data_IF_968736478671
#
_entry.id   IF_968736478671
#
_cell.length_a   1.000
_cell.length_b   1.000
_cell.length_c   1.000
_cell.angle_alpha   90.00
_cell.angle_beta   90.00
_cell.angle_gamma   90.00
#
_symmetry.space_group_name_H-M   'P 1'
#
loop_
_entity.id
_entity.type
_entity.pdbx_description
1 polymer ?
#
# COMPACT_ATOMS: atom_id res chain seq x y z
N UNK A 1 -15.97 11.66 -64.85
CA UNK A 1 -15.63 12.91 -64.61
C UNK A 1 -16.11 12.80 -62.82
N UNK A 2 -14.98 13.51 -62.08
CA UNK A 2 -15.00 12.97 -60.75
C UNK A 2 -15.50 14.80 -60.39
N UNK A 3 -15.85 14.38 -59.16
CA UNK A 3 -16.35 15.89 -58.22
C UNK A 3 -16.09 16.12 -56.72
N UNK A 4 -14.89 16.18 -56.16
CA UNK A 4 -14.54 16.50 -55.00
C UNK A 4 -15.64 17.19 -53.87
N UNK A 5 -15.71 16.35 -52.99
CA UNK A 5 -15.67 17.43 -51.80
C UNK A 5 -14.80 17.41 -50.71
N UNK A 6 -13.89 18.49 -50.16
CA UNK A 6 -12.75 18.17 -49.55
C UNK A 6 -12.98 17.82 -47.77
N UNK A 7 -11.88 16.96 -47.44
CA UNK A 7 -11.55 16.76 -46.22
C UNK A 7 -10.72 18.15 -45.21
N UNK A 8 -11.44 18.65 -44.80
CA UNK A 8 -10.54 19.64 -44.04
C UNK A 8 -10.37 19.83 -42.58
N UNK A 9 -9.27 19.24 -42.61
CA UNK A 9 -8.97 19.03 -40.90
C UNK A 9 -9.39 19.91 -39.67
N UNK A 10 -9.16 19.76 -38.37
CA UNK A 10 -9.35 20.71 -37.36
C UNK A 10 -8.64 19.19 -36.22
N UNK A 11 -7.62 19.73 -36.26
CA UNK A 11 -7.16 19.94 -34.47
C UNK A 11 -6.75 18.43 -33.83
N UNK A 12 -6.12 17.40 -33.94
CA UNK A 12 -5.47 16.90 -32.96
C UNK A 12 -4.69 17.77 -31.59
N UNK A 13 -5.45 17.96 -30.86
CA UNK A 13 -5.21 18.39 -29.45
C UNK A 13 -4.26 17.26 -28.58
N UNK A 14 -2.69 17.19 -29.09
CA UNK A 14 -1.68 16.78 -28.49
C UNK A 14 -1.43 17.40 -27.31
N UNK A 15 -2.09 17.13 -26.15
CA UNK A 15 -2.03 17.93 -25.21
C UNK A 15 -2.08 17.72 -23.43
N UNK A 16 -1.14 16.91 -22.72
CA UNK A 16 -0.86 16.55 -21.42
C UNK A 16 -0.86 15.11 -20.96
N UNK A 17 -0.26 14.41 -21.62
CA UNK A 17 0.04 13.01 -21.51
C UNK A 17 1.25 12.73 -21.21
N UNK A 18 2.21 13.86 -21.54
CA UNK A 18 3.41 14.14 -21.19
C UNK A 18 4.00 14.26 -20.11
N UNK A 19 3.06 14.81 -19.12
CA UNK A 19 3.43 15.14 -17.46
C UNK A 19 3.79 14.33 -17.20
N UNK A 20 3.16 12.82 -16.63
CA UNK A 20 2.97 12.10 -16.09
C UNK A 20 4.12 10.68 -16.52
N UNK A 21 4.55 10.83 -17.72
CA UNK A 21 6.17 10.26 -18.30
C UNK A 21 7.45 10.72 -17.53
N UNK A 22 7.24 12.37 -17.70
CA UNK A 22 8.30 13.15 -17.83
C UNK A 22 9.30 12.98 -16.14
N UNK A 23 8.44 12.48 -15.39
CA UNK A 23 9.48 12.91 -13.99
C UNK A 23 10.59 11.31 -13.99
N UNK A 24 9.61 9.95 -14.54
CA UNK A 24 10.72 8.79 -14.22
C UNK A 24 12.27 8.90 -15.74
N UNK A 25 11.72 9.96 -16.75
CA UNK A 25 12.35 10.13 -18.06
C UNK A 25 13.70 10.82 -17.82
N UNK A 26 13.35 12.06 -16.84
CA UNK A 26 14.38 12.89 -16.70
C UNK A 26 15.67 12.08 -16.20
N UNK A 27 15.75 10.88 -15.20
CA UNK A 27 16.39 10.19 -14.27
C UNK A 27 17.71 9.52 -15.06
N UNK A 28 17.01 8.58 -16.14
CA UNK A 28 17.58 7.65 -17.25
C UNK A 28 18.40 7.88 -18.18
N UNK A 29 18.25 9.32 -18.17
CA UNK A 29 19.20 9.89 -19.24
C UNK A 29 20.66 10.43 -18.93
N UNK A 30 20.39 11.10 -17.66
CA UNK A 30 22.12 11.06 -16.05
C UNK A 30 22.60 10.27 -15.95
N UNK A 31 22.39 8.95 -15.53
CA UNK A 31 23.24 7.43 -15.64
C UNK A 31 23.69 7.28 -16.98
N UNK A 32 23.10 7.06 -18.20
CA UNK A 32 24.42 7.06 -18.96
C UNK A 32 25.67 7.39 -19.22
N UNK A 33 25.98 8.33 -18.87
CA UNK A 33 27.17 9.20 -18.82
C UNK A 33 28.38 8.78 -17.85
N UNK A 34 28.18 8.37 -16.63
CA UNK A 34 28.75 7.76 -15.50
C UNK A 34 29.56 6.85 -15.21
N UNK A 35 30.51 5.70 -15.55
CA UNK A 35 30.62 4.20 -15.51
C UNK A 35 31.63 5.25 -13.96
N UNK A 36 31.50 3.58 -12.49
CA UNK A 36 32.51 3.78 -11.43
C UNK A 36 33.18 2.60 -11.77
N UNK A 37 34.49 2.67 -11.68
CA UNK A 37 35.45 1.73 -11.21
C UNK A 37 35.48 1.26 -10.03
N UNK A 38 35.72 -0.31 -9.90
CA UNK A 38 35.31 -0.95 -8.31
C UNK A 38 36.43 -0.81 -7.69
N UNK A 39 36.27 0.02 -6.01
CA UNK A 39 37.02 -0.13 -5.36
C UNK A 39 36.35 -0.70 -4.25
N UNK A 40 37.43 -2.14 -3.70
CA UNK A 40 37.19 -3.43 -2.32
C UNK A 40 36.34 -1.98 -1.15
N UNK A 41 35.37 -2.89 -0.59
CA UNK A 41 34.60 -2.76 1.18
C UNK A 41 34.19 -4.18 1.60
N UNK A 42 35.98 -4.18 2.54
CA UNK A 42 35.69 -5.39 3.31
C UNK A 42 35.41 -4.50 4.67
N UNK A 43 34.43 -4.34 5.78
CA UNK A 43 34.30 -3.66 6.74
C UNK A 43 33.41 -4.70 7.61
N UNK A 44 34.74 -5.29 8.88
CA UNK A 44 34.78 -6.07 10.20
C UNK A 44 33.27 -6.18 10.97
N UNK A 45 33.25 -6.91 11.51
CA UNK A 45 31.82 -7.24 12.61
C UNK A 45 32.41 -6.68 14.06
N UNK A 46 31.79 -5.85 14.76
CA UNK A 46 31.76 -5.60 16.19
C UNK A 46 31.11 -6.63 16.69
N UNK A 47 31.87 -7.08 17.62
CA UNK A 47 31.45 -7.98 19.41
C UNK A 47 30.63 -7.13 20.51
N UNK A 48 29.55 -8.16 20.80
CA UNK A 48 29.01 -7.46 22.20
C UNK A 48 29.89 -7.56 23.33
N UNK A 49 30.03 -7.01 24.85
CA UNK A 49 30.01 -7.54 26.18
C UNK A 49 28.87 -7.73 27.02
N UNK A 50 29.30 -8.96 27.66
CA UNK A 50 28.15 -9.30 28.55
C UNK A 50 28.38 -8.41 29.94
N UNK A 51 27.59 -8.88 30.65
CA UNK A 51 27.15 -8.72 32.34
C UNK A 51 28.47 -8.61 33.20
N UNK A 52 27.87 -7.67 34.30
CA UNK A 52 28.01 -8.65 35.99
C UNK A 52 27.21 -7.42 36.98
N UNK A 53 26.86 -8.58 37.50
CA UNK A 53 25.89 -8.45 39.28
C UNK A 53 26.89 -7.66 40.43
N UNK A 54 26.05 -7.22 40.94
CA UNK A 54 26.13 -7.25 42.48
C UNK A 54 25.03 -6.83 43.48
N UNK A 55 24.76 -7.55 44.79
CA UNK A 55 23.84 -7.10 45.29
C UNK A 55 23.48 -6.46 46.80
N UNK A 56 22.20 -7.00 47.12
CA UNK A 56 21.80 -6.62 48.93
C UNK A 56 20.84 -5.73 49.61
N UNK A 57 20.05 -5.55 50.02
CA UNK A 57 19.85 -6.59 51.02
C UNK A 57 18.61 -6.51 51.75
N UNK A 58 17.69 -7.42 52.47
CA UNK A 58 16.39 -7.01 52.73
C UNK A 58 16.56 -6.59 54.21
N UNK A 59 15.24 -6.15 54.82
CA UNK A 59 15.28 -6.20 56.74
C UNK A 59 13.38 -6.45 56.25
N UNK A 60 12.96 -7.16 57.49
CA UNK A 60 11.21 -7.17 57.63
C UNK A 60 11.88 -6.36 59.73
N UNK A 61 10.20 -5.89 59.99
CA UNK A 61 9.20 -6.50 60.54
C UNK A 61 8.15 -5.20 60.92
N UNK A 62 6.63 -5.28 60.71
CA UNK A 62 5.67 -4.70 61.16
C UNK A 62 5.53 -4.42 62.64
N UNK A 63 4.80 -4.09 63.66
CA UNK A 63 2.69 -3.54 63.15
C UNK A 63 2.91 -2.01 63.88
N UNK A 64 1.48 -0.79 63.94
CA UNK A 64 0.96 -0.45 64.45
C UNK A 64 -0.49 0.18 63.78
N UNK A 65 -1.55 -0.06 64.08
CA UNK A 65 -3.01 0.19 64.99
C UNK A 65 -3.19 1.26 63.51
N UNK A 66 -4.84 1.26 63.48
CA UNK A 66 -6.07 1.95 62.82
C UNK A 66 -6.12 2.88 63.12
N UNK A 67 -6.61 3.92 62.24
CA UNK A 67 -7.80 5.04 61.95
C UNK A 67 -8.43 5.20 60.71
N UNK A 68 -9.97 5.26 61.09
CA UNK A 68 -10.58 5.13 59.91
C UNK A 68 -10.90 6.06 58.68
N UNK A 69 -10.90 5.42 57.55
CA UNK A 69 -10.63 5.53 56.45
C UNK A 69 -11.91 7.16 55.88
N UNK A 70 -11.65 8.19 55.71
CA UNK A 70 -12.58 9.11 55.10
C UNK A 70 -13.37 8.38 53.94
N UNK A 71 -15.03 8.36 53.79
CA UNK A 71 -16.18 7.78 52.74
C UNK A 71 -15.29 8.86 51.34
N UNK A 72 -14.20 9.00 50.34
CA UNK A 72 -14.51 9.12 49.46
C UNK A 72 -15.64 8.94 48.39
N UNK A 73 -16.43 9.83 47.91
CA UNK A 73 -17.43 10.08 46.80
C UNK A 73 -17.06 8.84 45.98
N UNK A 74 -17.64 7.91 45.49
CA UNK A 74 -17.54 6.96 44.40
C UNK A 74 -17.30 8.11 43.12
N UNK A 75 -16.24 8.14 42.80
CA UNK A 75 -15.81 8.84 41.47
C UNK A 75 -16.70 7.76 40.60
N UNK A 76 -17.86 7.90 39.52
CA UNK A 76 -18.06 7.13 38.34
C UNK A 76 -16.88 6.89 37.59
N UNK A 77 -16.03 5.83 37.85
CA UNK A 77 -15.20 5.27 36.70
C UNK A 77 -15.93 5.66 35.73
N UNK A 78 -15.53 6.13 34.60
CA UNK A 78 -15.51 5.48 32.95
C UNK A 78 -15.94 3.93 32.92
N UNK A 79 -17.20 3.60 32.06
CA UNK A 79 -17.40 2.31 32.18
C UNK A 79 -16.04 1.68 31.47
N UNK A 80 -15.47 0.68 31.45
CA UNK A 80 -14.73 0.01 30.59
C UNK A 80 -14.65 -0.19 29.21
N UNK A 81 -14.45 0.86 28.18
CA UNK A 81 -14.22 0.89 26.96
C UNK A 81 -13.78 -0.60 26.45
N UNK A 82 -15.47 -1.18 26.14
CA UNK A 82 -16.02 -2.85 25.86
C UNK A 82 -14.49 -2.97 25.01
N UNK A 83 -13.58 -3.59 25.33
CA UNK A 83 -12.47 -4.55 24.21
C UNK A 83 -12.56 -4.76 22.91
N UNK A 84 -12.68 -4.04 22.19
CA UNK A 84 -13.25 -4.72 20.84
C UNK A 84 -12.00 -5.44 20.12
N UNK A 85 -12.89 -6.78 19.96
CA UNK A 85 -12.11 -7.84 19.46
C UNK A 85 -11.45 -7.62 18.16
N UNK A 86 -9.87 -8.01 18.19
CA UNK A 86 -9.47 -7.96 17.58
C UNK A 86 -9.54 -8.16 16.00
N UNK A 87 -8.93 -7.98 14.46
CA UNK A 87 -9.08 -8.65 13.77
C UNK A 87 -8.51 -9.70 13.39
N UNK A 88 -8.55 -10.74 12.48
CA UNK A 88 -7.63 -11.70 12.30
C UNK A 88 -6.46 -11.86 12.19
N UNK A 89 -5.63 -12.29 12.26
CA UNK A 89 -4.02 -11.86 12.43
C UNK A 89 -3.53 -12.59 10.80
N UNK A 90 -2.26 -12.62 10.78
CA UNK A 90 -1.42 -12.36 9.22
C UNK A 90 -1.75 -14.33 9.19
N UNK A 91 -1.49 -14.99 10.05
CA UNK A 91 -1.47 -16.10 10.40
C UNK A 91 -2.74 -16.90 9.63
N UNK A 92 -3.97 -16.17 10.32
CA UNK A 92 -5.54 -16.52 10.06
C UNK A 92 -5.74 -16.12 8.49
N UNK A 93 -5.42 -15.01 8.24
CA UNK A 93 -4.90 -15.47 6.66
C UNK A 93 -5.01 -15.75 5.93
N UNK A 94 -3.66 -15.94 6.36
CA UNK A 94 -3.10 -17.26 5.31
C UNK A 94 -4.19 -18.79 5.38
N UNK A 95 -4.00 -19.48 6.65
CA UNK A 95 -4.67 -20.41 6.76
C UNK A 95 -6.29 -20.08 5.99
N UNK A 96 -6.96 -18.85 6.12
CA UNK A 96 -8.21 -19.18 5.34
C UNK A 96 -7.89 -19.31 4.28
N UNK A 97 -6.41 -18.86 3.18
CA UNK A 97 -6.40 -18.86 1.62
C UNK A 97 -6.39 -19.90 1.64
N UNK A 98 -4.69 -20.61 1.91
CA UNK A 98 -3.88 -21.89 1.72
C UNK A 98 -4.28 -22.85 2.43
N UNK A 99 -5.12 -22.79 3.74
CA UNK A 99 -5.06 -23.70 4.58
C UNK A 99 -3.81 -24.21 5.05
N UNK A 100 -2.70 -23.32 5.01
CA UNK A 100 -1.38 -23.63 5.80
C UNK A 100 -1.13 -22.91 7.07
N UNK A 101 -0.61 -23.78 7.67
CA UNK A 101 -0.43 -23.47 9.28
C UNK A 101 1.01 -22.66 9.33
N UNK A 102 0.87 -20.95 9.11
CA UNK A 102 2.79 -20.17 9.29
C UNK A 102 2.56 -20.43 10.77
N UNK A 103 2.62 -21.11 11.66
CA UNK A 103 2.80 -21.27 13.17
C UNK A 103 3.14 -19.72 13.48
N UNK A 104 2.51 -18.72 13.37
CA UNK A 104 2.16 -17.26 13.44
C UNK A 104 3.14 -16.63 12.94
N UNK A 105 3.66 -17.36 11.78
CA UNK A 105 4.66 -16.13 10.47
C UNK A 105 3.43 -15.67 9.39
N UNK A 106 4.48 -14.08 8.87
CA UNK A 106 3.71 -13.73 8.34
C UNK A 106 3.77 -14.03 6.60
N UNK A 107 4.19 -15.33 6.53
CA UNK A 107 4.80 -15.81 5.36
C UNK A 107 4.99 -17.35 5.55
N UNK A 108 4.65 -18.11 4.50
CA UNK A 108 4.61 -19.45 4.34
C UNK A 108 4.53 -20.08 2.90
N UNK A 109 5.73 -21.00 2.75
CA UNK A 109 5.37 -22.10 2.06
C UNK A 109 4.31 -22.57 1.05
N UNK A 110 3.62 -22.77 -0.12
CA UNK A 110 2.49 -22.70 -0.45
C UNK A 110 2.76 -24.09 -1.82
N UNK A 111 1.58 -23.59 -3.00
CA UNK A 111 1.50 -25.20 -3.75
C UNK A 111 3.09 -24.48 -4.56
N UNK A 112 3.62 -25.87 -5.42
CA UNK A 112 5.10 -25.80 -5.95
C UNK A 112 6.03 -24.55 -5.74
N UNK A 113 6.49 -24.19 -4.51
CA UNK A 113 7.24 -23.98 -4.24
C UNK A 113 7.32 -22.31 -3.97
N UNK A 114 5.95 -22.21 -4.76
CA UNK A 114 5.71 -20.43 -3.75
C UNK A 114 5.52 -19.81 -2.71
N UNK A 115 5.54 -18.95 -2.41
CA UNK A 115 5.90 -18.35 -1.16
C UNK A 115 4.72 -17.16 -1.29
N UNK A 116 3.33 -17.40 -0.12
CA UNK A 116 2.60 -16.60 0.28
C UNK A 116 3.03 -15.69 1.55
N UNK A 117 2.69 -14.31 1.44
CA UNK A 117 3.28 -13.27 2.31
C UNK A 117 1.88 -12.36 2.76
N UNK A 118 1.70 -11.91 3.83
CA UNK A 118 0.90 -11.20 4.31
C UNK A 118 1.28 -9.97 4.01
N UNK A 119 0.52 -9.31 3.69
CA UNK A 119 0.78 -7.57 3.07
C UNK A 119 0.05 -6.74 3.62
N UNK A 120 -0.99 -6.59 3.43
CA UNK A 120 -2.14 -5.54 4.31
C UNK A 120 -3.39 -6.22 4.53
N UNK A 121 -3.86 -5.15 5.93
CA UNK A 121 -5.20 -5.92 6.18
C UNK A 121 -6.43 -4.29 6.64
N UNK A 122 -7.23 -4.84 6.66
CA UNK A 122 -8.20 -3.52 6.40
C UNK A 122 -9.55 -3.94 7.03
N UNK A 123 -9.58 -3.45 8.27
CA UNK A 123 -11.44 -3.45 8.46
C UNK A 123 -12.16 -2.00 8.19
N UNK A 124 -13.12 -2.29 7.83
CA UNK A 124 -14.15 -1.26 6.98
C UNK A 124 -15.50 -1.63 7.89
N UNK A 125 -16.52 -1.17 7.53
CA UNK A 125 -18.18 -0.61 7.50
C UNK A 125 -18.26 -0.53 6.61
N UNK A 126 -19.47 -1.33 5.93
CA UNK A 126 -20.21 -0.62 4.81
C UNK A 126 -21.86 -1.22 5.34
N UNK A 127 -22.75 -0.16 4.93
CA UNK A 127 -24.08 -0.46 5.25
C UNK A 127 -24.42 -1.30 5.95
N UNK A 128 -23.24 -0.38 7.54
CA UNK A 128 -23.34 -1.16 8.85
C UNK A 128 -23.18 -2.64 8.81
N UNK A 129 -22.49 -3.35 7.89
CA UNK A 129 -21.80 -4.22 7.99
C UNK A 129 -20.52 -3.99 8.34
N UNK A 130 -19.93 -4.78 9.49
CA UNK A 130 -18.35 -4.14 9.74
C UNK A 130 -17.41 -5.49 8.80
N UNK A 131 -16.75 -5.16 8.39
CA UNK A 131 -15.86 -6.11 7.25
C UNK A 131 -14.48 -5.71 8.00
N UNK A 132 -13.52 -7.03 7.79
CA UNK A 132 -12.34 -7.17 7.69
C UNK A 132 -11.85 -7.98 6.34
N UNK A 133 -10.86 -7.42 5.65
CA UNK A 133 -10.23 -8.19 4.82
C UNK A 133 -8.37 -8.04 4.72
N UNK A 134 -8.06 -9.39 4.70
CA UNK A 134 -6.66 -9.22 4.60
C UNK A 134 -6.31 -9.53 3.53
N UNK A 135 -4.78 -9.19 3.35
CA UNK A 135 -4.45 -9.21 1.57
C UNK A 135 -2.89 -9.85 1.68
N UNK A 136 -2.55 -10.77 0.88
CA UNK A 136 -1.61 -11.39 0.69
C UNK A 136 -0.70 -11.47 -0.48
N UNK A 137 0.32 -11.50 -1.02
CA UNK A 137 1.17 -11.65 -2.33
C UNK A 137 1.54 -12.65 -2.51
N UNK A 138 1.86 -13.53 -3.84
CA UNK A 138 2.13 -14.39 -3.85
C UNK A 138 3.25 -14.38 -5.01
N UNK A 139 4.36 -15.35 -4.96
CA UNK A 139 5.20 -15.55 -5.76
C UNK A 139 4.46 -16.42 -6.66
N UNK A 140 4.97 -16.20 -8.30
CA UNK A 140 5.14 -17.37 -9.28
C UNK A 140 5.85 -18.85 -8.79
N UNK A 141 4.47 -19.55 -8.90
CA UNK A 141 4.73 -21.41 -8.83
C UNK A 141 6.45 -21.54 -9.54
N UNK A 142 6.87 -22.48 -8.82
CA UNK A 142 8.36 -23.01 -9.30
C UNK A 142 8.10 -24.25 -9.70
N UNK A 143 8.68 -24.57 -10.56
CA UNK A 143 8.54 -26.17 -11.84
C UNK A 143 9.85 -26.89 -11.96
N UNK A 144 10.63 -25.44 -12.19
CA UNK A 144 12.22 -25.99 -12.25
C UNK A 144 13.13 -26.30 -11.05
N UNK A 145 14.36 -26.43 -11.36
CA UNK A 145 15.45 -26.79 -10.29
C UNK A 145 15.25 -25.23 -9.55
N UNK A 146 16.03 -25.53 -8.11
CA UNK A 146 16.08 -24.32 -7.69
C UNK A 146 17.28 -23.25 -8.63
N UNK A 147 17.05 -22.18 -9.15
CA UNK A 147 17.65 -21.14 -9.65
C UNK A 147 18.02 -21.06 -11.19
N UNK A 148 16.97 -21.97 -11.76
CA UNK A 148 16.45 -21.78 -12.96
C UNK A 148 15.79 -20.96 -13.41
N UNK A 149 14.85 -20.54 -12.54
CA UNK A 149 13.55 -19.89 -12.63
C UNK A 149 14.62 -17.99 -12.37
N UNK A 150 14.25 -17.60 -13.61
CA UNK A 150 14.87 -16.00 -13.25
C UNK A 150 13.66 -14.63 -13.43
N UNK A 151 14.13 -14.30 -12.35
CA UNK A 151 13.11 -13.16 -11.88
C UNK A 151 13.28 -11.75 -13.04
N UNK A 152 12.23 -11.39 -14.17
CA UNK A 152 12.57 -10.37 -14.07
C UNK A 152 11.98 -8.80 -13.72
N UNK A 153 12.51 -7.84 -14.37
CA UNK A 153 12.31 -6.37 -13.80
C UNK A 153 10.72 -6.48 -13.50
N UNK A 154 10.51 -6.13 -15.06
CA UNK A 154 8.69 -7.05 -14.78
C UNK A 154 7.91 -7.88 -14.42
N UNK A 155 8.89 -8.78 -13.70
CA UNK A 155 7.96 -9.94 -13.13
C UNK A 155 6.83 -9.14 -11.83
N UNK A 156 5.97 -9.37 -11.87
CA UNK A 156 4.65 -9.32 -10.88
C UNK A 156 4.58 -10.40 -9.67
N UNK A 157 3.92 -9.76 -8.49
CA UNK A 157 3.26 -10.99 -7.60
C UNK A 157 1.88 -10.69 -7.72
N UNK A 158 1.04 -11.86 -7.63
CA UNK A 158 0.00 -12.15 -7.34
C UNK A 158 -0.73 -11.51 -6.14
N UNK A 159 -1.78 -10.92 -6.08
CA UNK A 159 -2.41 -10.23 -5.06
C UNK A 159 -3.44 -11.14 -4.48
N UNK A 160 -3.84 -11.72 -3.61
CA UNK A 160 -5.04 -12.95 -3.01
C UNK A 160 -5.90 -12.21 -2.04
N UNK A 161 -6.83 -12.49 -1.45
CA UNK A 161 -7.59 -12.05 -0.32
C UNK A 161 -8.85 -12.92 0.85
N UNK A 162 -8.52 -12.71 2.02
CA UNK A 162 -9.70 -13.28 2.56
C UNK A 162 -10.26 -12.29 3.33
N UNK A 163 -11.53 -12.48 3.43
CA UNK A 163 -12.79 -11.13 3.95
C UNK A 163 -13.48 -11.71 4.83
N UNK A 164 -13.17 -11.67 6.07
CA UNK A 164 -14.19 -11.74 7.07
C UNK A 164 -15.46 -10.61 7.51
N UNK A 165 -16.67 -10.88 8.22
CA UNK A 165 -17.40 -10.12 8.94
C UNK A 165 -17.56 -10.53 9.96
N UNK A 166 -18.09 -9.48 10.95
CA UNK A 166 -18.68 -9.57 12.29
C UNK A 166 -20.13 -9.29 12.34
N UNK A 167 -20.92 -9.52 13.20
CA UNK A 167 -22.12 -9.58 13.39
C UNK A 167 -22.45 -7.71 14.21
N UNK A 168 -22.79 -6.81 13.19
CA UNK A 168 -23.22 -5.85 13.70
C UNK A 168 -23.87 -5.27 14.63
N UNK A 169 -24.65 -6.35 15.27
CA UNK A 169 -25.87 -6.23 16.24
C UNK A 169 -24.99 -7.19 17.97
N UNK A 170 -23.98 -7.04 17.32
CA UNK A 170 -23.21 -8.06 18.53
C UNK A 170 -21.41 -7.92 18.45
N UNK A 171 -21.37 -6.83 19.12
CA UNK A 171 -19.91 -5.87 18.31
C UNK A 171 -18.80 -6.89 19.35
N UNK A 172 -19.08 -7.80 20.39
CA UNK A 172 -18.51 -8.83 20.92
C UNK A 172 -18.07 -9.67 20.52
N UNK A 173 -19.08 -10.24 18.67
CA UNK A 173 -19.01 -11.32 18.27
C UNK A 173 -17.35 -11.70 17.74
N UNK A 174 -16.88 -12.80 17.42
CA UNK A 174 -15.83 -13.32 16.58
C UNK A 174 -15.87 -12.78 15.10
N UNK A 175 -14.93 -12.41 14.39
CA UNK A 175 -15.06 -12.26 13.07
C UNK A 175 -14.93 -13.57 12.49
N UNK A 176 -15.74 -13.86 11.37
CA UNK A 176 -16.32 -15.19 10.92
C UNK A 176 -15.81 -15.02 9.46
N UNK A 177 -15.35 -15.90 8.97
CA UNK A 177 -14.98 -16.14 7.26
C UNK A 177 -15.80 -15.53 6.58
N UNK A 178 -15.99 -15.09 5.70
CA UNK A 178 -16.88 -14.85 4.44
C UNK A 178 -16.74 -15.39 3.37
N UNK A 179 -15.18 -15.18 2.78
CA UNK A 179 -15.10 -15.98 1.69
C UNK A 179 -13.46 -15.15 1.21
N UNK A 180 -12.57 -15.85 0.50
CA UNK A 180 -11.57 -15.80 -0.33
C UNK A 180 -11.54 -16.02 -1.82
N UNK A 181 -10.46 -14.94 -2.48
CA UNK A 181 -10.07 -15.05 -4.21
C UNK A 181 -8.78 -15.11 -3.78
N UNK A 182 -8.59 -16.21 -4.64
CA UNK A 182 -6.73 -16.86 -4.70
C UNK A 182 -5.95 -15.67 -5.85
N UNK A 183 -6.65 -14.73 -6.41
CA UNK A 183 -6.34 -14.25 -7.57
C UNK A 183 -7.27 -12.59 -7.38
N UNK A 184 -6.84 -11.66 -6.97
CA UNK A 184 -7.86 -10.05 -7.03
C UNK A 184 -6.89 -9.50 -8.07
N UNK A 185 -6.17 -9.78 -8.67
CA UNK A 185 -5.12 -9.02 -9.34
C UNK A 185 -3.58 -9.36 -9.28
N UNK A 186 -2.49 -8.67 -10.57
CA UNK A 186 -1.15 -8.81 -10.03
C UNK A 186 -0.77 -7.25 -9.79
N UNK A 187 0.48 -7.14 -9.23
CA UNK A 187 1.30 -6.08 -8.72
C UNK A 187 2.36 -6.17 -8.51
N UNK A 188 3.23 -4.82 -8.53
CA UNK A 188 4.77 -4.86 -8.37
C UNK A 188 5.82 -5.17 -9.13
N UNK A 189 6.72 -5.52 -9.01
CA UNK A 189 8.13 -5.56 -9.84
C UNK A 189 9.14 -6.47 -9.35
N UNK A 190 9.95 -7.18 -10.15
CA UNK A 190 11.20 -7.95 -9.42
C UNK A 190 10.48 -8.92 -8.37
N UNK A 191 9.38 -9.47 -8.86
CA UNK A 191 8.44 -10.42 -8.04
C UNK A 191 8.45 -10.14 -6.45
N UNK A 192 8.23 -8.95 -6.25
CA UNK A 192 8.02 -8.13 -5.03
C UNK A 192 7.01 -6.96 -5.24
N UNK A 193 5.58 -7.10 -4.14
CA UNK A 193 4.98 -5.82 -4.04
C UNK A 193 5.59 -4.70 -4.06
N UNK A 194 4.96 -3.40 -3.99
CA UNK A 194 5.19 -1.99 -3.16
C UNK A 194 4.85 -2.41 -1.82
N UNK A 195 5.85 -1.99 -0.59
CA UNK A 195 6.03 -1.95 0.59
C UNK A 195 4.66 -1.29 1.17
N UNK A 196 4.39 -1.41 2.41
CA UNK A 196 3.24 -1.02 2.71
C UNK A 196 4.04 0.62 3.38
N UNK A 197 3.53 1.27 3.40
CA UNK A 197 3.84 2.93 3.98
C UNK A 197 2.76 2.80 5.35
N UNK A 198 3.69 2.51 6.58
CA UNK A 198 3.26 2.88 8.14
C UNK A 198 2.61 3.99 8.39
N UNK A 199 3.40 4.90 7.63
CA UNK A 199 2.76 6.14 8.40
C UNK A 199 2.04 6.83 7.93
N UNK A 200 1.58 6.77 6.86
CA UNK A 200 0.17 7.14 5.91
C UNK A 200 -0.69 6.49 6.57
N UNK A 201 -1.80 7.20 6.37
CA UNK A 201 -3.22 5.94 6.64
C UNK A 201 -3.76 5.84 5.30
N UNK A 202 -4.71 4.42 5.63
CA UNK A 202 -5.29 4.33 4.06
C UNK A 202 -6.45 5.01 3.90
N UNK A 203 -6.77 5.55 2.67
CA UNK A 203 -7.86 6.17 2.53
C UNK A 203 -8.75 5.57 1.72
N UNK A 204 -10.31 5.63 2.52
CA UNK A 204 -11.62 5.43 1.86
C UNK A 204 -12.57 6.18 1.20
N UNK A 205 -13.31 5.55 -0.09
CA UNK A 205 -14.05 6.40 -0.40
C UNK A 205 -15.44 5.63 -1.22
N UNK A 206 -16.75 5.46 -0.50
CA UNK A 206 -18.05 5.12 -0.75
C UNK A 206 -19.05 5.73 -2.34
N UNK A 207 -18.57 4.42 -3.05
CA UNK A 207 -19.32 4.83 -4.27
C UNK A 207 -20.60 4.93 -4.23
N UNK A 208 -21.45 5.59 -5.15
CA UNK A 208 -23.19 5.77 -4.51
C UNK A 208 -23.66 4.44 -4.92
N UNK A 209 -23.45 3.98 -5.82
CA UNK A 209 -23.73 2.37 -6.22
C UNK A 209 -23.37 1.53 -4.95
N UNK A 210 -22.50 1.97 -3.89
CA UNK A 210 -22.41 1.56 -2.41
C UNK A 210 -20.81 0.55 -2.27
N UNK A 211 -19.96 0.39 -3.28
CA UNK A 211 -18.73 0.00 -3.28
C UNK A 211 -17.86 0.88 -2.53
N UNK A 212 -16.69 0.26 -2.36
CA UNK A 212 -15.57 0.82 -1.32
C UNK A 212 -14.64 0.94 -1.97
N UNK A 213 -13.47 2.04 -2.68
CA UNK A 213 -12.72 1.98 -3.15
C UNK A 213 -11.40 2.27 -1.43
N UNK A 214 -10.49 1.64 -1.84
CA UNK A 214 -9.48 1.45 -0.81
C UNK A 214 -7.89 2.03 -1.47
N UNK A 215 -7.50 3.30 -1.16
CA UNK A 215 -6.06 3.95 -1.36
C UNK A 215 -5.35 3.16 -0.05
N UNK A 216 -4.14 2.06 -0.55
CA UNK A 216 -3.41 1.56 0.40
C UNK A 216 -1.67 2.40 0.46
N UNK A 217 -1.39 3.41 1.00
CA UNK A 217 -0.39 3.86 1.07
C UNK A 217 1.13 2.91 0.97
N UNK A 218 1.90 2.77 -0.40
CA UNK A 218 2.79 2.44 -0.57
C UNK A 218 3.87 3.17 -0.68
N UNK A 219 5.40 2.53 -0.51
CA UNK A 219 6.72 2.96 -0.76
C UNK A 219 7.43 1.92 -1.60
N UNK A 220 7.77 2.30 -2.62
CA UNK A 220 9.24 1.69 -3.10
C UNK A 220 10.67 2.39 -3.67
N UNK A 221 11.85 1.91 -3.67
CA UNK A 221 12.68 2.41 -3.57
C UNK A 221 13.94 1.35 -4.79
N UNK A 222 13.66 2.78 -5.97
CA UNK A 222 14.42 2.05 -7.37
C UNK A 222 15.26 2.93 -7.59
N UNK A 223 16.45 2.72 -8.06
CA UNK A 223 17.48 3.01 -8.46
C UNK A 223 17.95 4.90 -7.66
N UNK A 224 18.03 4.85 -6.66
CA UNK A 224 18.32 5.66 -5.83
C UNK A 224 17.48 6.94 -5.56
N UNK A 225 15.83 6.38 -5.63
CA UNK A 225 14.57 7.47 -5.51
C UNK A 225 13.83 6.49 -4.65
N UNK A 226 13.18 7.08 -3.87
CA UNK A 226 12.31 6.42 -3.05
C UNK A 226 10.58 7.11 -3.61
N UNK A 227 9.94 6.20 -4.48
CA UNK A 227 9.02 6.02 -4.82
C UNK A 227 7.78 6.01 -3.68
N UNK A 228 6.77 7.13 -3.27
CA UNK A 228 5.66 7.38 -2.37
C UNK A 228 4.81 7.31 -3.44
N UNK A 229 3.67 6.25 -2.91
CA UNK A 229 2.11 5.84 -3.99
C UNK A 229 1.45 5.59 -3.17
N UNK A 230 0.02 5.31 -3.69
CA UNK A 230 -1.06 4.10 -3.36
C UNK A 230 -1.39 3.10 -3.95
N UNK A 231 -1.66 2.04 -3.35
CA UNK A 231 -2.24 0.63 -4.52
C UNK A 231 -3.81 1.00 -4.12
N UNK A 232 -4.80 0.89 -5.06
CA UNK A 232 -5.55 1.25 -5.30
C UNK A 232 -6.26 -0.16 -5.35
N UNK A 233 -7.39 -0.89 -4.78
CA UNK A 233 -8.46 -1.61 -4.43
C UNK A 233 -10.07 -1.55 -4.41
N UNK A 234 -10.93 -2.16 -5.17
CA UNK A 234 -12.29 -2.10 -5.43
C UNK A 234 -12.43 -3.15 -4.13
N UNK A 235 -13.53 -2.80 -3.70
CA UNK A 235 -14.54 -4.03 -2.64
C UNK A 235 -15.89 -3.98 -3.15
N UNK A 236 -16.81 -4.80 -4.24
CA UNK A 236 -17.50 -4.66 -4.48
C UNK A 236 -18.82 -6.09 -3.89
N UNK A 237 -19.43 -5.16 -2.80
CA UNK A 237 -20.45 -6.31 -1.95
C UNK A 237 -20.93 -7.94 -3.14
N UNK A 238 -21.00 -8.76 -2.44
CA UNK A 238 -21.16 -9.79 -3.46
C UNK A 238 -23.03 -9.93 -3.83
N UNK A 239 -23.53 -8.84 -2.89
CA UNK A 239 -25.28 -8.92 -3.37
C UNK A 239 -25.38 -8.09 -4.12
N UNK A 240 -24.40 -7.04 -4.55
CA UNK A 240 -24.44 -5.78 -5.71
C UNK A 240 -23.40 -6.35 -6.79
N UNK A 241 -23.36 -7.78 -6.92
CA UNK A 241 -22.48 -8.26 -8.07
C UNK A 241 -23.33 -9.04 -8.63
N UNK A 242 -24.78 -9.27 -9.06
CA UNK A 242 -25.30 -10.07 -9.51
C UNK A 242 -25.13 -9.49 -10.86
N UNK A 243 -24.53 -8.45 -11.28
CA UNK A 243 -25.14 -8.19 -12.86
C UNK A 243 -23.31 -8.14 -13.30
N UNK A 244 -22.26 -7.83 -11.97
CA UNK A 244 -21.08 -8.10 -12.41
C UNK A 244 -20.01 -8.75 -12.34
N UNK A 245 -19.69 -9.96 -13.68
CA UNK A 245 -18.67 -10.84 -13.44
C UNK A 245 -17.08 -10.90 -12.92
N UNK A 246 -17.10 -10.43 -12.10
CA UNK A 246 -15.94 -9.58 -11.53
C UNK A 246 -15.65 -10.51 -9.80
N UNK A 247 -14.24 -10.10 -9.22
CA UNK A 247 -14.25 -10.92 -7.77
C UNK A 247 -14.40 -9.50 -6.63
N UNK A 248 -14.58 -9.98 -5.49
CA UNK A 248 -15.30 -9.26 -4.69
C UNK A 248 -14.35 -7.83 -4.57
N UNK A 249 -13.33 -8.09 -4.20
CA UNK A 249 -11.86 -7.43 -4.64
C UNK A 249 -11.60 -7.36 -5.81
N UNK A 250 -10.62 -6.26 -6.37
CA UNK A 250 -10.14 -5.96 -7.44
C UNK A 250 -9.18 -4.66 -7.14
N UNK A 251 -7.61 -5.51 -7.75
CA UNK A 251 -6.50 -4.43 -7.91
C UNK A 251 -7.26 -3.83 -9.01
N UNK A 252 -6.96 -2.03 -9.20
CA UNK A 252 -7.35 -1.33 -9.71
C UNK A 252 -6.40 -0.28 -10.07
N UNK A 253 -4.91 -0.75 -9.94
CA UNK A 253 -3.64 -0.19 -10.09
C UNK A 253 -3.07 0.60 -9.29
N UNK A 254 -1.90 1.36 -9.61
CA UNK A 254 -1.17 2.07 -8.72
C UNK A 254 -1.30 3.71 -8.94
N UNK A 255 -1.43 4.52 -8.05
CA UNK A 255 -1.25 6.26 -8.09
C UNK A 255 -0.16 6.74 -7.64
N UNK A 256 1.07 7.09 -7.94
CA UNK A 256 2.36 7.89 -7.60
C UNK A 256 1.83 9.22 -7.19
N UNK A 257 2.06 9.30 -5.48
CA UNK A 257 2.16 10.44 -4.73
C UNK A 257 3.31 11.27 -4.25
N UNK A 258 4.42 10.66 -5.00
CA UNK A 258 5.79 11.91 -4.45
C UNK A 258 7.00 10.68 -4.48
N UNK A 259 8.01 11.48 -4.87
CA UNK A 259 9.72 10.99 -5.04
C UNK A 259 10.21 11.84 -4.38
N UNK A 260 11.36 11.11 -3.87
CA UNK A 260 12.13 12.00 -2.84
C UNK A 260 14.08 10.99 -3.33
N UNK A 261 14.57 11.76 -4.13
CA UNK A 261 15.96 11.41 -4.24
C UNK A 261 16.88 11.70 -3.22
N UNK A 262 16.74 12.17 -2.43
CA UNK A 262 17.52 12.55 -0.92
C UNK A 262 19.01 11.74 -1.28
N UNK A 263 18.57 9.95 -0.57
CA UNK A 263 19.33 8.89 -0.56
C UNK A 263 20.85 8.94 -2.21
N UNK A 264 20.30 9.21 -2.95
CA UNK A 264 21.21 9.48 -3.99
C UNK A 264 21.54 10.95 -4.93
N UNK A 265 21.08 12.01 -4.15
CA UNK A 265 21.45 13.42 -4.75
C UNK A 265 23.17 13.80 -4.02
N UNK A 266 23.47 12.96 -3.08
CA UNK A 266 24.62 12.95 -1.75
C UNK A 266 24.37 14.76 -1.56
N UNK A 267 23.86 15.28 -0.66
CA UNK A 267 23.35 16.87 -0.85
C UNK A 267 23.82 17.81 -1.78
N UNK A 268 23.19 17.11 -2.78
CA UNK A 268 23.16 18.51 -3.85
C UNK A 268 24.31 18.14 -5.16
N UNK A 269 25.78 17.41 -4.20
CA UNK A 269 27.11 17.06 -5.17
C UNK A 269 26.63 16.05 -6.39
N UNK A 270 25.78 15.43 -6.64
CA UNK A 270 25.52 14.82 -7.77
C UNK A 270 24.69 15.13 -8.47
N UNK A 271 23.40 15.66 -7.73
CA UNK A 271 22.60 16.17 -8.79
C UNK A 271 21.45 16.72 -7.55
N UNK A 272 20.83 17.92 -7.95
CA UNK A 272 19.94 18.82 -7.10
C UNK A 272 19.23 17.90 -5.97
N UNK A 273 19.26 17.32 -4.85
CA UNK A 273 18.22 17.12 -4.25
C UNK A 273 16.63 17.47 -4.30
N UNK A 274 15.77 16.66 -4.45
CA UNK A 274 14.39 17.27 -4.75
C UNK A 274 13.53 16.04 -4.21
N UNK A 275 12.82 16.30 -3.11
CA UNK A 275 11.85 15.92 -2.27
C UNK A 275 9.98 16.30 -2.99
N UNK A 276 9.12 15.71 -3.38
CA UNK A 276 7.80 15.53 -3.92
C UNK A 276 6.95 15.05 -2.39
N UNK A 277 5.65 15.38 -2.16
CA UNK A 277 4.62 14.72 -1.62
C UNK A 277 3.43 15.10 -1.45
N UNK A 278 2.40 14.27 -2.35
CA UNK A 278 1.20 14.27 -2.91
C UNK A 278 0.14 13.78 -2.02
N UNK A 279 -0.83 14.70 -1.74
CA UNK A 279 -2.23 14.74 -1.10
C UNK A 279 -3.22 14.08 -2.09
N UNK A 280 -3.78 12.94 -1.73
CA UNK A 280 -4.63 12.01 -2.52
C UNK A 280 -5.96 12.65 -2.00
N UNK A 281 -7.09 12.82 -3.10
CA UNK A 281 -7.91 12.97 -2.57
C UNK A 281 -9.54 12.41 -4.02
N UNK A 282 -10.10 12.23 -2.75
CA UNK A 282 -11.31 11.27 -4.09
C UNK A 282 -12.20 12.63 -4.13
N UNK A 283 -12.98 12.13 -5.46
CA UNK A 283 -13.92 13.10 -5.77
C UNK A 283 -14.85 12.18 -6.98
N UNK A 284 -16.39 12.25 -6.45
CA UNK A 284 -17.45 11.80 -7.09
C UNK A 284 -17.37 12.23 -8.93
N UNK A 285 -17.42 11.39 -9.46
CA UNK A 285 -17.27 11.16 -10.76
C UNK A 285 -19.03 11.38 -11.53
N UNK A 286 -19.15 11.98 -12.13
CA UNK A 286 -21.06 12.22 -12.52
C UNK A 286 -21.03 11.36 -13.42
N UNK A 287 -20.19 10.35 -14.04
CA UNK A 287 -20.86 9.96 -15.43
C UNK A 287 -19.93 8.56 -15.01
N UNK A 288 -19.60 8.03 -13.89
CA UNK A 288 -19.19 6.54 -13.53
C UNK A 288 -19.13 6.12 -12.14
N UNK A 289 -19.34 5.38 -11.82
CA UNK A 289 -19.34 4.89 -10.40
C UNK A 289 -18.14 5.04 -9.22
N UNK A 290 -17.20 4.36 -10.02
CA UNK A 290 -15.62 4.75 -9.35
C UNK A 290 -15.15 6.62 -9.20
N UNK A 291 -14.96 7.09 -8.12
CA UNK A 291 -14.39 8.30 -8.31
C UNK A 291 -13.12 8.82 -9.33
N UNK A 292 -13.19 10.33 -9.32
CA UNK A 292 -11.50 10.46 -9.68
C UNK A 292 -10.91 10.67 -8.54
N UNK A 293 -9.48 10.44 -9.08
CA UNK A 293 -8.03 10.37 -7.69
C UNK A 293 -7.44 11.61 -8.44
N UNK A 294 -7.37 12.59 -6.93
CA UNK A 294 -6.50 13.71 -7.88
C UNK A 294 -5.25 13.36 -6.72
N UNK A 295 -3.93 13.38 -7.20
CA UNK A 295 -2.82 13.53 -6.15
C UNK A 295 -2.51 15.53 -6.39
N UNK A 296 -2.12 16.22 -4.98
CA UNK A 296 -2.25 17.41 -5.21
C UNK A 296 -0.60 17.19 -4.79
N UNK A 297 0.30 17.81 -5.47
CA UNK A 297 1.80 17.59 -5.06
C UNK A 297 2.04 19.20 -5.01
N UNK A 298 3.22 18.60 -3.53
CA UNK A 298 3.31 19.60 -2.96
C UNK A 298 5.52 19.53 -2.66
N UNK A 299 6.27 20.52 -2.66
CA UNK A 299 8.02 19.99 -2.32
C UNK A 299 8.15 20.86 -3.79
N UNK A 300 9.62 20.05 -4.10
CA UNK A 300 10.09 20.46 -5.05
C UNK A 300 10.15 19.28 -6.07
N UNK A 301 10.41 19.64 -7.83
CA UNK A 301 10.92 18.89 -8.79
C UNK A 301 12.21 18.93 -9.55
N UNK A 302 12.78 18.28 -10.03
CA UNK A 302 13.92 18.49 -11.11
C UNK A 302 13.35 19.01 -12.42
N UNK A 303 13.65 20.06 -12.57
CA UNK A 303 13.05 20.90 -13.67
C UNK A 303 14.33 21.13 -15.15
N UNK A 304 15.22 20.84 -15.17
CA UNK A 304 16.29 20.40 -15.81
C UNK A 304 17.77 20.33 -15.58
N UNK A 305 18.81 20.16 -16.00
CA UNK A 305 20.20 19.90 -15.69
C UNK A 305 20.60 21.09 -14.32
N UNK A 306 20.35 19.94 -13.24
CA UNK A 306 20.97 21.14 -12.38
C UNK A 306 20.11 22.28 -11.83
N UNK A 307 18.54 22.29 -12.18
CA UNK A 307 17.56 23.17 -11.75
C UNK A 307 16.54 22.35 -11.01
N UNK A 308 15.84 22.83 -9.80
CA UNK A 308 15.13 22.31 -9.09
C UNK A 308 13.64 23.91 -9.61
N UNK A 309 12.23 23.43 -9.57
CA UNK A 309 11.30 24.36 -9.03
C UNK A 309 10.33 23.77 -8.28
N UNK A 310 10.12 24.67 -7.48
CA UNK A 310 8.56 24.20 -6.77
C UNK A 310 7.49 23.49 -7.42
N UNK A 311 6.91 22.49 -6.86
CA UNK A 311 5.45 22.45 -7.14
C UNK A 311 4.22 23.34 -7.01
N UNK A 312 3.19 22.96 -7.29
CA UNK A 312 1.89 23.80 -7.48
C UNK A 312 0.93 23.31 -7.68
N UNK A 313 -0.94 23.94 -7.95
CA UNK A 313 -1.94 23.59 -8.16
C UNK A 313 -1.73 22.81 -9.34
N UNK A 314 -0.72 23.51 -10.55
CA UNK A 314 -1.06 22.83 -11.45
C UNK A 314 -0.15 21.90 -11.95
N UNK A 315 0.18 21.24 -10.90
CA UNK A 315 1.12 19.59 -11.19
C UNK A 315 0.36 18.55 -10.49
N UNK A 316 -0.90 19.25 -10.13
CA UNK A 316 -2.30 17.56 -9.69
C UNK A 316 -1.80 16.75 -10.71
N UNK A 317 -2.09 15.65 -10.74
CA UNK A 317 -2.41 14.50 -11.52
C UNK A 317 -3.89 14.29 -11.25
N UNK A 318 -4.62 13.98 -11.74
CA UNK A 318 -5.60 13.36 -12.15
C UNK A 318 -5.71 11.98 -12.55
N UNK A 319 -6.21 10.99 -11.77
CA UNK A 319 -6.57 9.67 -12.80
C UNK A 319 -7.72 9.43 -12.93
N UNK A 320 -8.28 8.66 -13.38
CA UNK A 320 -9.39 8.24 -13.75
C UNK A 320 -9.77 6.57 -14.16
N UNK A 321 -11.42 5.81 -13.56
CA UNK A 321 -10.94 4.10 -14.21
C UNK A 321 -11.28 4.37 -15.34
N UNK A 322 -10.11 3.18 -16.30
CA UNK A 322 -10.39 3.10 -17.59
C UNK A 322 -11.18 1.44 -17.09
N UNK A 323 -12.43 1.21 -17.64
CA UNK A 323 -13.18 -0.12 -17.28
C UNK A 323 -12.79 -1.19 -18.76
N UNK A 324 -12.23 -0.81 -19.85
CA UNK A 324 -11.63 -1.58 -20.66
C UNK A 324 -9.72 -1.92 -20.11
N UNK A 325 -9.55 -1.26 -19.50
CA UNK A 325 -8.16 -1.70 -18.68
C UNK A 325 -8.32 -2.62 -17.45
N UNK A 326 -9.55 -1.73 -16.76
CA UNK A 326 -9.99 -2.33 -15.21
C UNK A 326 -8.89 -1.67 -14.36
N UNK A 327 -8.47 -0.52 -14.51
CA UNK A 327 -7.53 0.08 -14.14
C UNK A 327 -7.59 1.68 -13.84
N UNK A 328 -7.24 2.40 -12.77
CA UNK A 328 -7.16 4.24 -13.18
C UNK A 328 -5.80 4.50 -13.86
N UNK A 329 -6.01 5.31 -14.76
CA UNK A 329 -4.88 5.72 -15.69
C UNK A 329 -4.78 7.17 -15.19
N UNK A 330 -3.62 7.72 -15.41
CA UNK A 330 -3.29 9.24 -15.60
C UNK A 330 -4.56 9.86 -16.66
N UNK A 331 -4.78 11.18 -16.53
CA UNK A 331 -5.43 11.67 -17.55
C UNK A 331 -4.61 12.98 -18.43
#
# INVERSE_FOLDING_TARGET
MASTRKSEGKGLRTGNAAAAALLVAAITAAFAAMSPTPGNAAQEKAAAPAAASAAGAAVAAAPAAASPAPITPVANAPAPAAARIAPPDAAAVLYAIHQVDSKGAPSADVANGSIATYWFGHAFELEGTPYYTGFIWETAERYGKPGEDDVGPMTTVNLAEATFIRDPASPESPWKFRGMEPTIGEFGAYERPPEVDTQRKPLEYRTASGKLLLAVPTETFENGITISGYALLVFTPPEKRQDETGNVWSYVGNVIAGEDNGPACADGDVMPCTRSEGELVFSANATADLPRVTVQFSGNTISGPGKTRKLGPGDAVIYAYDATRKQYVAQ
#
